data_IF_107202565964
#
_entry.id   IF_107202565964
#
_cell.length_a   1.000
_cell.length_b   1.000
_cell.length_c   1.000
_cell.angle_alpha   90.00
_cell.angle_beta   90.00
_cell.angle_gamma   90.00
#
_symmetry.space_group_name_H-M   'P 1'
#
loop_
_entity.id
_entity.type
_entity.pdbx_description
1 polymer ?
#
# COMPACT_ATOMS: atom_id res chain seq x y z
N UNK A 1 -14.02 -14.67 -64.52
CA UNK A 1 -13.55 -13.90 -63.66
C UNK A 1 -12.36 -14.97 -62.55
N UNK A 2 -10.93 -15.00 -62.62
CA UNK A 2 -10.21 -15.96 -61.85
C UNK A 2 -9.84 -15.81 -60.26
N UNK A 3 -10.07 -16.34 -59.77
CA UNK A 3 -9.62 -16.54 -58.35
C UNK A 3 -8.09 -16.06 -58.04
N UNK A 4 -8.06 -15.02 -57.19
CA UNK A 4 -6.63 -14.56 -56.81
C UNK A 4 -6.58 -15.00 -55.71
N UNK A 5 -4.84 -16.00 -55.30
CA UNK A 5 -4.40 -16.53 -54.27
C UNK A 5 -3.43 -15.44 -53.81
N UNK A 6 -3.49 -14.65 -52.70
CA UNK A 6 -2.21 -13.74 -52.05
C UNK A 6 -1.66 -14.31 -50.86
N UNK A 7 -1.14 -15.15 -50.95
CA UNK A 7 0.00 -15.59 -50.22
C UNK A 7 1.06 -14.47 -50.54
N UNK A 8 1.34 -13.91 -49.88
CA UNK A 8 2.48 -13.44 -49.54
C UNK A 8 2.30 -11.83 -48.40
N UNK A 9 2.76 -12.58 -47.29
CA UNK A 9 2.98 -11.45 -46.05
C UNK A 9 4.28 -11.86 -45.15
N UNK A 10 5.73 -11.08 -45.82
CA UNK A 10 7.01 -11.26 -44.77
C UNK A 10 6.97 -10.60 -43.75
N UNK A 11 6.16 -11.01 -42.59
CA UNK A 11 6.39 -10.05 -41.25
C UNK A 11 6.09 -11.14 -40.12
N UNK A 12 7.23 -12.28 -39.90
CA UNK A 12 6.85 -13.09 -38.75
C UNK A 12 6.63 -12.43 -37.63
N UNK A 13 5.52 -12.52 -36.95
CA UNK A 13 5.27 -12.23 -35.58
C UNK A 13 6.03 -12.84 -34.68
N UNK A 14 6.96 -14.01 -35.22
CA UNK A 14 7.45 -14.70 -34.32
C UNK A 14 9.06 -14.44 -33.66
N UNK A 15 9.67 -13.13 -34.27
CA UNK A 15 10.57 -12.56 -33.48
C UNK A 15 10.55 -11.71 -32.30
N UNK A 16 9.31 -11.33 -31.62
CA UNK A 16 9.25 -10.76 -30.57
C UNK A 16 8.97 -11.71 -29.10
N UNK A 17 9.12 -12.67 -29.01
CA UNK A 17 8.94 -13.53 -28.01
C UNK A 17 10.67 -13.86 -27.80
N UNK A 18 10.96 -13.35 -26.25
CA UNK A 18 12.19 -13.50 -26.03
C UNK A 18 11.88 -15.05 -25.23
N UNK A 19 12.95 -16.39 -25.96
CA UNK A 19 12.59 -17.43 -25.55
C UNK A 19 13.56 -17.55 -23.44
N UNK A 20 12.41 -17.22 -22.79
CA UNK A 20 13.03 -17.82 -21.48
C UNK A 20 13.53 -19.27 -21.28
N UNK A 21 14.92 -19.34 -21.18
CA UNK A 21 15.48 -20.44 -21.10
C UNK A 21 14.86 -21.44 -19.34
N UNK A 22 13.89 -22.37 -20.14
CA UNK A 22 13.75 -23.37 -18.99
C UNK A 22 14.61 -24.01 -18.01
N UNK A 23 15.20 -23.04 -16.87
CA UNK A 23 15.75 -24.36 -15.90
C UNK A 23 14.84 -24.16 -14.71
N UNK A 24 14.28 -25.25 -14.71
CA UNK A 24 14.16 -26.37 -13.29
C UNK A 24 13.33 -25.72 -12.25
N UNK A 25 12.26 -25.12 -11.85
CA UNK A 25 12.13 -24.53 -10.69
C UNK A 25 11.36 -26.04 -10.36
N UNK A 26 12.37 -27.02 -9.44
CA UNK A 26 11.46 -28.00 -8.58
C UNK A 26 10.05 -27.49 -7.90
N UNK A 27 9.18 -27.74 -7.78
CA UNK A 27 7.55 -27.47 -7.13
C UNK A 27 8.18 -27.23 -5.22
N UNK A 28 8.94 -25.87 -4.48
CA UNK A 28 9.12 -25.65 -3.25
C UNK A 28 8.12 -24.60 -3.27
N UNK A 29 6.89 -24.69 -2.39
CA UNK A 29 6.15 -23.96 -1.45
C UNK A 29 5.88 -22.54 -2.12
N UNK A 30 4.97 -22.10 -2.47
CA UNK A 30 4.58 -20.81 -2.73
C UNK A 30 4.17 -19.87 -1.28
N UNK A 31 5.23 -19.66 -1.02
CA UNK A 31 4.92 -18.42 -0.19
C UNK A 31 5.06 -17.29 -0.91
N UNK A 32 4.09 -16.46 -0.80
CA UNK A 32 4.03 -15.52 -1.13
C UNK A 32 4.87 -14.31 -0.37
N UNK A 33 5.81 -14.12 -1.19
CA UNK A 33 6.63 -13.14 -1.30
C UNK A 33 6.65 -11.44 -1.06
N UNK A 34 5.25 -10.88 -0.19
CA UNK A 34 5.47 -10.12 -0.58
C UNK A 34 6.36 -8.63 -0.79
N UNK A 35 7.76 -9.07 -0.72
CA UNK A 35 8.73 -7.83 -1.12
C UNK A 35 8.65 -8.08 -2.25
N UNK A 36 8.67 -9.24 -3.17
CA UNK A 36 9.01 -9.22 -4.22
C UNK A 36 7.51 -8.37 -5.50
N UNK A 37 6.38 -8.67 -4.46
CA UNK A 37 5.67 -8.00 -5.32
C UNK A 37 5.46 -6.28 -5.29
N UNK A 38 5.93 -5.77 -4.05
CA UNK A 38 6.65 -4.54 -3.83
C UNK A 38 7.04 -3.89 -5.49
N UNK A 39 7.87 -4.56 -6.12
CA UNK A 39 9.02 -4.78 -7.25
C UNK A 39 10.48 -4.61 -6.37
N UNK A 40 10.42 -4.40 -4.98
CA UNK A 40 11.52 -4.26 -4.28
C UNK A 40 12.56 -5.33 -4.85
N UNK A 41 13.44 -4.92 -6.06
CA UNK A 41 14.07 -5.39 -6.41
C UNK A 41 15.70 -5.48 -5.68
N UNK A 42 16.00 -6.49 -4.79
CA UNK A 42 16.93 -6.70 -4.26
C UNK A 42 18.39 -7.35 -5.20
N UNK A 43 18.32 -5.91 -6.13
CA UNK A 43 19.17 -5.56 -6.83
C UNK A 43 20.48 -5.30 -5.53
N UNK A 44 21.91 -6.62 -5.56
CA UNK A 44 22.74 -6.23 -5.33
C UNK A 44 23.54 -5.58 -6.65
N UNK A 45 24.32 -3.81 -6.00
CA UNK A 45 24.71 -3.37 -7.15
C UNK A 45 23.88 -1.64 -6.17
N UNK A 46 25.10 -0.95 -5.66
CA UNK A 46 25.32 0.52 -5.81
C UNK A 46 24.38 1.54 -6.51
N UNK A 47 23.14 2.21 -5.44
CA UNK A 47 22.31 2.87 -6.37
C UNK A 47 22.91 4.27 -7.02
N UNK A 48 22.67 4.04 -8.48
CA UNK A 48 23.36 5.08 -9.50
C UNK A 48 22.60 6.45 -9.21
N UNK A 49 23.61 7.50 -10.32
CA UNK A 49 23.06 8.90 -10.16
C UNK A 49 21.50 8.30 -10.97
N UNK A 50 20.82 7.76 -11.51
CA UNK A 50 19.63 6.91 -12.39
C UNK A 50 17.99 6.97 -11.09
N UNK A 51 18.93 6.65 -10.06
CA UNK A 51 18.25 6.32 -9.01
C UNK A 51 17.63 7.59 -8.10
N UNK A 52 18.66 8.67 -8.11
CA UNK A 52 18.58 9.69 -7.63
C UNK A 52 17.25 10.83 -8.51
N UNK A 53 17.49 10.64 -10.35
CA UNK A 53 16.66 11.08 -11.02
C UNK A 53 15.17 10.44 -10.68
N UNK A 54 15.29 8.91 -10.72
CA UNK A 54 14.06 8.84 -10.70
C UNK A 54 12.60 8.59 -9.08
N UNK A 55 13.57 9.57 -8.16
CA UNK A 55 13.39 9.39 -6.91
C UNK A 55 12.41 10.82 -7.04
N UNK A 56 13.36 11.79 -7.53
CA UNK A 56 13.35 13.05 -8.18
C UNK A 56 11.45 13.35 -8.60
N UNK A 57 11.55 12.32 -9.47
CA UNK A 57 9.92 12.29 -10.15
C UNK A 57 9.06 11.78 -9.62
N UNK A 58 9.37 10.88 -8.25
CA UNK A 58 8.38 10.46 -7.34
C UNK A 58 8.18 11.77 -6.85
N UNK A 59 8.62 12.27 -6.00
CA UNK A 59 8.78 13.36 -5.03
C UNK A 59 8.17 15.02 -5.63
N UNK A 60 8.25 14.56 -6.94
CA UNK A 60 7.35 15.66 -7.80
C UNK A 60 6.36 15.19 -7.87
N UNK A 61 5.96 13.78 -8.45
CA UNK A 61 4.17 13.10 -8.25
C UNK A 61 3.78 13.73 -7.20
N UNK A 62 4.62 13.22 -6.06
CA UNK A 62 3.47 13.04 -4.51
C UNK A 62 3.30 14.81 -4.03
N UNK A 63 4.06 15.53 -4.41
CA UNK A 63 3.68 16.87 -4.47
C UNK A 63 2.37 17.41 -4.80
N UNK A 64 1.98 16.68 -5.95
CA UNK A 64 0.92 16.86 -6.66
C UNK A 64 -0.53 16.78 -6.08
N UNK A 65 -0.39 15.62 -5.20
CA UNK A 65 -1.25 14.62 -4.71
C UNK A 65 -1.66 15.53 -3.40
N UNK A 66 -0.62 16.18 -2.86
CA UNK A 66 -0.94 16.40 -1.26
C UNK A 66 -1.80 17.98 -1.33
N UNK A 67 -1.40 18.84 -2.35
CA UNK A 67 -1.85 19.91 -2.56
C UNK A 67 -3.51 20.53 -2.74
N UNK A 68 -4.04 19.59 -2.97
CA UNK A 68 -5.57 19.22 -3.24
C UNK A 68 -6.52 18.89 -2.56
N UNK A 69 -5.53 18.35 -1.10
CA UNK A 69 -6.79 17.69 -0.45
C UNK A 69 -6.57 17.95 1.03
N UNK A 70 -5.93 18.84 1.28
CA UNK A 70 -5.77 19.85 2.68
C UNK A 70 -6.57 20.60 3.24
N UNK A 71 -7.91 19.96 3.30
CA UNK A 71 -8.96 21.02 3.92
C UNK A 71 -9.29 20.33 5.47
N UNK A 72 -9.76 20.90 6.03
CA UNK A 72 -9.54 20.22 7.88
C UNK A 72 -10.95 19.45 7.93
N UNK A 73 -9.95 18.41 9.11
CA UNK A 73 -11.03 17.63 10.07
C UNK A 73 -12.39 17.80 10.51
N UNK A 74 -12.87 16.58 10.00
CA UNK A 74 -13.62 16.15 11.92
C UNK A 74 -13.64 15.19 12.28
N UNK A 75 -13.38 14.74 13.89
CA UNK A 75 -13.00 14.04 14.93
C UNK A 75 -14.13 13.06 15.06
N UNK A 76 -15.58 12.98 14.67
CA UNK A 76 -16.63 12.36 14.63
C UNK A 76 -16.01 10.89 13.71
N UNK A 77 -15.58 11.06 12.30
CA UNK A 77 -14.85 10.35 11.79
C UNK A 77 -13.78 9.47 11.71
N UNK A 78 -13.10 9.65 12.88
CA UNK A 78 -12.20 9.00 13.57
C UNK A 78 -11.86 7.32 14.04
N UNK A 79 -12.77 7.24 14.43
CA UNK A 79 -13.74 5.79 15.18
C UNK A 79 -14.02 4.82 13.46
N UNK A 80 -15.46 5.30 12.82
CA UNK A 80 -15.78 4.58 11.62
C UNK A 80 -14.41 4.65 10.64
N UNK A 81 -13.39 5.47 10.50
CA UNK A 81 -11.97 5.41 9.67
C UNK A 81 -11.50 4.07 10.26
N UNK A 82 -11.17 3.57 11.44
CA UNK A 82 -10.24 3.07 11.83
C UNK A 82 -10.60 1.65 11.80
N UNK A 83 -12.17 1.47 12.12
CA UNK A 83 -13.13 0.13 11.90
C UNK A 83 -12.61 -0.46 10.35
N UNK A 84 -12.93 0.88 9.62
CA UNK A 84 -12.91 0.69 7.96
C UNK A 84 -11.49 0.76 7.87
N UNK A 85 -10.38 1.18 8.06
CA UNK A 85 -9.02 0.47 8.07
C UNK A 85 -8.85 -0.44 8.68
N UNK A 86 -9.12 -1.01 9.82
CA UNK A 86 -9.07 -2.53 10.33
C UNK A 86 -9.80 -3.75 9.38
N UNK A 87 -10.66 -3.15 8.44
CA UNK A 87 -11.48 -4.44 8.10
C UNK A 87 -10.56 -4.75 6.43
N UNK A 88 -9.96 -2.71 5.86
CA UNK A 88 -9.55 -3.10 4.60
C UNK A 88 -7.60 -4.35 4.84
N UNK A 89 -7.37 -3.91 6.07
CA UNK A 89 -6.24 -5.15 6.55
C UNK A 89 -6.28 -6.41 6.53
N UNK A 90 -7.63 -6.57 6.89
CA UNK A 90 -8.35 -7.82 7.26
C UNK A 90 -8.74 -8.60 5.73
N UNK A 91 -9.39 -7.86 5.28
CA UNK A 91 -9.68 -8.32 3.82
C UNK A 91 -8.06 -8.40 2.70
N UNK A 92 -7.38 -7.58 2.93
CA UNK A 92 -5.71 -7.69 2.21
C UNK A 92 -5.45 -9.56 2.79
N UNK A 93 -5.15 -9.89 4.00
CA UNK A 93 -5.17 -10.88 4.32
C UNK A 93 -5.60 -11.91 4.11
N UNK A 94 -7.30 -11.98 3.70
CA UNK A 94 -7.91 -13.16 3.09
C UNK A 94 -8.11 -13.13 1.51
N UNK A 95 -7.61 -12.38 0.78
CA UNK A 95 -7.32 -11.83 -0.56
C UNK A 95 -6.31 -12.33 -0.71
N UNK A 96 -5.57 -12.14 0.13
CA UNK A 96 -3.53 -11.92 -0.08
C UNK A 96 -3.39 -10.57 -0.94
N UNK A 97 -3.66 -9.92 -1.09
CA UNK A 97 -3.75 -8.72 -1.95
C UNK A 97 -1.87 -7.93 -1.33
N UNK A 98 -1.42 -7.02 -2.04
CA UNK A 98 -0.13 -6.67 -1.71
C UNK A 98 -0.24 -5.54 -0.90
N UNK A 99 0.51 -5.33 -0.17
CA UNK A 99 0.52 -4.15 0.39
C UNK A 99 0.81 -2.86 0.26
N UNK A 100 0.57 -2.75 -1.45
CA UNK A 100 0.58 -1.24 -2.31
C UNK A 100 -0.95 -1.71 -2.09
N UNK A 101 -1.84 -2.51 -2.45
CA UNK A 101 -3.26 -2.32 -3.01
C UNK A 101 -3.97 -1.79 -1.65
N UNK A 102 -3.50 -2.43 -0.37
CA UNK A 102 -4.18 -1.82 0.86
C UNK A 102 -3.98 -0.52 1.21
N UNK A 103 -2.87 -0.11 0.89
CA UNK A 103 -1.87 1.52 1.38
C UNK A 103 -3.15 2.23 0.68
N UNK A 104 -3.17 2.01 -1.00
CA UNK A 104 -4.17 2.84 -1.64
C UNK A 104 -5.23 2.81 -1.40
N UNK A 105 -6.18 1.62 -0.93
CA UNK A 105 -7.41 1.71 -0.51
C UNK A 105 -7.38 2.53 0.44
N UNK A 106 -6.78 2.30 1.30
CA UNK A 106 -6.64 3.46 2.48
C UNK A 106 -6.40 5.03 2.14
N UNK A 107 -5.69 5.37 0.83
CA UNK A 107 -5.34 6.45 1.16
C UNK A 107 -6.68 6.81 0.15
N UNK A 108 -7.21 6.24 -0.85
CA UNK A 108 -8.50 6.88 -1.77
C UNK A 108 -9.90 7.01 -0.48
N UNK A 109 -10.20 6.29 0.24
CA UNK A 109 -10.61 6.46 1.25
C UNK A 109 -10.68 7.75 2.40
N UNK A 110 -9.41 8.34 2.45
CA UNK A 110 -8.91 9.06 3.06
C UNK A 110 -9.41 10.24 2.54
N UNK A 111 -8.95 10.55 1.42
CA UNK A 111 -9.27 11.39 0.29
C UNK A 111 -10.49 11.62 0.18
N UNK A 112 -11.32 10.94 -0.64
CA UNK A 112 -12.74 11.18 -0.35
C UNK A 112 -13.28 11.37 0.98
N UNK A 113 -13.01 11.44 2.35
CA UNK A 113 -13.15 11.81 3.58
C UNK A 113 -12.86 13.38 3.47
N UNK A 114 -11.27 13.91 3.00
CA UNK A 114 -11.04 15.59 2.55
C UNK A 114 -12.06 16.15 1.72
N UNK A 115 -12.64 15.28 1.13
CA UNK A 115 -13.88 16.46 -0.03
C UNK A 115 -15.06 16.07 0.21
N UNK A 116 -15.49 15.07 0.64
CA UNK A 116 -17.06 14.88 1.41
C UNK A 116 -17.31 14.33 2.27
N UNK A 117 -18.29 14.86 3.06
CA UNK A 117 -18.69 14.04 4.26
C UNK A 117 -19.76 12.96 4.09
N UNK A 118 -19.69 12.23 5.11
CA UNK A 118 -20.94 11.42 5.31
C UNK A 118 -21.61 11.47 6.09
N UNK A 119 -23.00 11.65 6.59
CA UNK A 119 -23.66 12.17 7.68
C UNK A 119 -23.65 10.90 8.69
N UNK A 120 -23.75 11.57 9.70
CA UNK A 120 -23.13 10.54 10.90
C UNK A 120 -24.58 9.92 11.24
N UNK A 121 -24.67 8.61 11.36
CA UNK A 121 -25.17 7.45 11.60
C UNK A 121 -25.41 6.55 10.26
N UNK A 122 -24.92 6.61 9.44
CA UNK A 122 -24.62 5.96 8.39
C UNK A 122 -23.47 5.36 8.07
N UNK A 123 -22.89 4.45 9.13
CA UNK A 123 -21.76 3.78 9.22
C UNK A 123 -22.07 2.67 8.08
N UNK A 124 -22.64 2.05 7.51
CA UNK A 124 -23.20 1.23 6.18
C UNK A 124 -22.27 2.18 5.17
N UNK A 125 -22.68 3.20 4.94
CA UNK A 125 -22.00 4.32 3.69
C UNK A 125 -20.57 4.25 3.91
N UNK A 126 -19.97 4.18 4.99
CA UNK A 126 -18.48 3.75 5.24
C UNK A 126 -18.04 3.13 5.17
N UNK A 127 -18.96 1.83 5.14
CA UNK A 127 -18.24 0.58 4.96
C UNK A 127 -18.19 -0.07 3.17
N UNK A 128 -19.70 1.01 2.92
CA UNK A 128 -19.86 0.53 1.58
C UNK A 128 -18.19 1.44 0.62
N UNK A 129 -18.14 2.23 1.21
CA UNK A 129 -17.06 3.21 0.58
C UNK A 129 -15.61 2.38 0.42
N UNK A 130 -15.55 1.62 2.00
CA UNK A 130 -14.24 0.65 2.02
C UNK A 130 -14.16 -0.35 0.78
N UNK A 131 -14.83 -0.69 0.98
CA UNK A 131 -15.28 -1.71 -0.03
C UNK A 131 -15.27 -1.32 -1.43
N UNK A 132 -15.74 -0.01 -2.06
CA UNK A 132 -15.24 0.58 -3.58
C UNK A 132 -13.77 0.84 -3.33
N UNK A 133 -13.19 1.59 -2.56
CA UNK A 133 -12.11 1.83 -2.28
C UNK A 133 -10.77 0.83 -2.69
N UNK A 134 -10.99 -0.58 -1.95
CA UNK A 134 -10.03 -1.47 -1.79
C UNK A 134 -10.55 -2.34 -3.46
N UNK A 135 -11.87 -2.64 -4.14
CA UNK A 135 -12.24 -2.98 -5.11
C UNK A 135 -11.29 -2.15 -6.22
N UNK A 136 -11.17 -0.50 -6.14
CA UNK A 136 -10.42 -0.27 -6.80
C UNK A 136 -9.06 0.02 -6.82
N UNK A 137 -8.56 -0.31 -5.69
CA UNK A 137 -7.11 -0.69 -5.67
C UNK A 137 -7.01 -1.89 -6.44
N UNK A 138 -7.55 -2.96 -6.33
CA UNK A 138 -7.04 -4.33 -6.22
C UNK A 138 -7.29 -4.25 -7.77
N UNK A 139 -8.18 -3.33 -8.56
CA UNK A 139 -8.13 -3.15 -10.00
C UNK A 139 -7.08 -2.81 -10.71
N UNK A 140 -6.06 -2.12 -9.69
CA UNK A 140 -5.21 -1.15 -10.36
C UNK A 140 -3.67 -2.03 -10.03
N UNK A 141 -3.73 -2.87 -8.79
CA UNK A 141 -2.25 -3.57 -9.15
C UNK A 141 -3.00 -4.60 -8.59
N UNK A 142 -3.51 -4.98 -8.44
CA UNK A 142 -3.71 -6.84 -8.50
C UNK A 142 -3.79 -7.57 -10.16
N UNK A 143 -3.04 -8.58 -11.01
CA UNK A 143 -3.30 -9.35 -11.93
C UNK A 143 -4.48 -9.71 -11.78
N UNK A 144 -5.18 -10.06 -11.19
CA UNK A 144 -6.55 -10.98 -10.84
C UNK A 144 -7.53 -10.42 -9.23
N UNK A 145 -7.92 -9.25 -9.49
CA UNK A 145 -8.89 -8.66 -8.69
C UNK A 145 -10.13 -9.58 -8.68
N UNK A 146 -10.78 -9.67 -7.15
CA UNK A 146 -11.89 -10.69 -7.11
C UNK A 146 -13.10 -9.91 -7.66
N UNK A 147 -13.78 -10.63 -8.35
CA UNK A 147 -15.66 -9.99 -8.74
C UNK A 147 -15.87 -9.23 -7.15
N UNK A 148 -17.04 -8.73 -7.56
CA UNK A 148 -17.74 -7.36 -6.67
C UNK A 148 -18.28 -8.33 -5.60
N UNK A 149 -19.24 -8.92 -6.01
CA UNK A 149 -19.85 -10.45 -4.79
C UNK A 149 -18.68 -10.85 -4.24
N UNK A 150 -17.33 -11.01 -4.37
CA UNK A 150 -16.62 -11.62 -2.97
C UNK A 150 -16.15 -10.91 -2.20
N UNK A 151 -16.42 -9.47 -2.16
CA UNK A 151 -16.13 -8.48 -1.32
C UNK A 151 -16.52 -8.46 -0.20
N UNK A 152 -18.18 -9.23 -0.27
CA UNK A 152 -19.09 -9.57 0.88
C UNK A 152 -18.61 -10.58 1.98
N UNK A 153 -17.97 -9.97 3.33
CA UNK A 153 -17.16 -11.04 3.75
C UNK A 153 -17.93 -10.31 5.83
N UNK A 154 -18.72 -9.47 5.87
CA UNK A 154 -19.10 -8.94 7.10
C UNK A 154 -20.80 -8.69 7.03
N UNK A 155 -21.45 -8.17 8.61
CA UNK A 155 -22.34 -7.79 8.32
C UNK A 155 -23.37 -6.86 6.98
N UNK A 156 -23.11 -6.44 6.86
CA UNK A 156 -23.55 -5.46 5.39
C UNK A 156 -22.79 -6.25 4.12
N UNK A 157 -24.43 -6.49 3.45
CA UNK A 157 -24.84 -6.92 2.14
C UNK A 157 -24.64 -6.06 1.33
N UNK A 158 -24.12 -5.60 0.40
CA UNK A 158 -23.78 -5.14 -1.22
C UNK A 158 -23.60 -5.64 -2.23
N UNK A 159 -24.98 -5.31 -3.06
CA UNK A 159 -24.93 -5.52 -4.41
C UNK A 159 -23.92 -5.35 -5.06
N UNK A 160 -23.48 -5.89 -6.25
CA UNK A 160 -22.43 -5.18 -7.11
C UNK A 160 -22.61 -4.19 -8.14
N UNK A 161 -24.04 -3.72 -7.97
CA UNK A 161 -24.47 -2.45 -8.67
C UNK A 161 -23.98 -1.25 -7.58
N UNK A 162 -24.01 -1.36 -6.31
CA UNK A 162 -24.31 -0.36 -5.31
C UNK A 162 -22.85 -0.09 -5.23
N UNK A 163 -21.67 -1.41 -5.15
CA UNK A 163 -20.49 -1.16 -5.17
C UNK A 163 -19.85 -0.26 -6.44
N UNK A 164 -20.08 -0.64 -7.32
CA UNK A 164 -20.25 0.16 -8.83
C UNK A 164 -20.60 1.39 -9.01
N UNK A 165 -21.42 1.90 -8.47
CA UNK A 165 -22.09 3.53 -8.17
C UNK A 165 -20.88 3.91 -6.92
N UNK A 166 -20.61 3.36 -5.98
CA UNK A 166 -19.53 4.22 -5.12
C UNK A 166 -18.43 4.03 -5.68
N UNK A 167 -18.23 2.87 -6.35
CA UNK A 167 -16.74 3.04 -7.28
C UNK A 167 -16.97 4.66 -8.30
N UNK A 168 -17.78 4.78 -9.03
CA UNK A 168 -17.78 6.06 -10.28
C UNK A 168 -18.02 7.18 -9.29
N UNK A 169 -18.45 7.19 -7.83
CA UNK A 169 -18.66 8.03 -6.67
C UNK A 169 -17.19 8.68 -6.75
N UNK A 170 -16.20 7.24 -6.09
CA UNK A 170 -14.67 7.83 -5.53
C UNK A 170 -14.25 8.25 -6.89
N UNK A 171 -13.87 7.41 -7.81
CA UNK A 171 -13.76 7.95 -9.00
C UNK A 171 -13.74 9.75 -9.51
N UNK A 172 -15.08 10.24 -9.53
CA UNK A 172 -15.36 11.51 -9.67
C UNK A 172 -14.73 12.25 -8.76
N UNK A 173 -14.64 11.37 -7.06
CA UNK A 173 -14.20 12.71 -6.05
C UNK A 173 -12.81 12.86 -6.15
N UNK A 174 -12.15 11.82 -6.67
CA UNK A 174 -10.64 11.80 -7.03
C UNK A 174 -9.96 12.41 -8.24
N UNK A 175 -11.07 12.65 -9.23
CA UNK A 175 -10.78 13.44 -10.44
C UNK A 175 -10.02 12.21 -11.24
N UNK A 176 -10.21 11.04 -10.67
CA UNK A 176 -9.50 9.75 -11.79
C UNK A 176 -8.05 9.67 -11.18
N UNK A 177 -7.36 10.52 -10.55
CA UNK A 177 -6.48 10.14 -10.16
C UNK A 177 -5.78 9.07 -9.12
N UNK A 178 -5.97 8.11 -9.43
CA UNK A 178 -5.72 7.06 -8.62
C UNK A 178 -4.10 6.56 -8.03
N UNK A 179 -3.41 6.95 -9.45
CA UNK A 179 -2.30 6.54 -9.19
C UNK A 179 -0.76 7.39 -8.76
N UNK A 180 -1.25 6.90 -7.05
CA UNK A 180 -0.93 7.80 -5.91
C UNK A 180 0.99 7.39 -5.78
N UNK A 181 1.47 8.17 -5.38
CA UNK A 181 2.88 7.57 -5.00
C UNK A 181 2.49 7.24 -3.54
N UNK A 182 3.05 5.50 -3.14
CA UNK A 182 3.56 5.53 -2.11
C UNK A 182 4.60 5.30 -1.08
N UNK A 183 4.80 5.08 0.19
CA UNK A 183 5.62 4.99 0.52
C UNK A 183 6.89 3.65 0.47
N UNK A 184 6.04 2.91 0.10
CA UNK A 184 7.07 1.65 -0.51
C UNK A 184 8.16 1.77 -1.34
N UNK A 185 7.60 2.77 -2.63
CA UNK A 185 8.55 2.88 -3.44
C UNK A 185 9.80 3.61 -3.31
N UNK A 186 10.17 4.52 -1.92
CA UNK A 186 11.30 4.76 -1.56
C UNK A 186 11.82 3.98 -0.25
N UNK A 187 11.44 3.07 -0.14
CA UNK A 187 12.27 2.16 1.26
C UNK A 187 13.30 1.56 1.09
N UNK A 188 13.69 0.98 -0.59
CA UNK A 188 14.96 0.67 -0.79
C UNK A 188 16.00 2.06 -0.90
N UNK A 189 15.43 3.20 -1.28
CA UNK A 189 16.52 4.19 -1.01
C UNK A 189 17.24 4.84 -0.20
N UNK A 190 16.03 4.79 1.21
CA UNK A 190 16.11 5.02 2.44
C UNK A 190 16.87 4.51 2.86
N UNK A 191 17.03 2.82 2.63
CA UNK A 191 17.45 2.01 3.62
C UNK A 191 19.16 1.94 3.20
N UNK A 192 19.21 2.13 1.40
CA UNK A 192 20.89 2.37 1.43
C UNK A 192 21.41 3.68 1.61
N UNK A 193 20.68 5.08 1.66
CA UNK A 193 21.13 6.40 1.95
C UNK A 193 21.44 6.55 3.29
N UNK A 194 20.77 5.95 4.46
CA UNK A 194 20.90 5.29 5.68
C UNK A 194 22.12 4.07 6.34
N UNK A 195 23.07 3.68 5.27
CA UNK A 195 23.78 2.75 5.28
C UNK A 195 23.33 1.50 5.63
N UNK A 196 22.30 0.97 6.21
CA UNK A 196 21.66 -0.04 6.61
C UNK A 196 22.59 -1.40 5.44
N UNK A 197 23.67 -1.95 5.66
CA UNK A 197 24.46 -2.48 4.66
C UNK A 197 23.86 -3.86 3.57
N UNK A 198 22.48 -4.48 4.38
CA UNK A 198 21.51 -4.91 3.57
C UNK A 198 20.30 -4.40 3.42
N UNK A 199 19.46 -4.58 2.51
CA UNK A 199 17.94 -4.55 2.16
C UNK A 199 17.76 -6.50 3.09
N UNK A 200 18.04 -6.36 4.62
CA UNK A 200 17.50 -7.29 4.74
C UNK A 200 15.93 -7.73 4.53
N UNK A 201 15.40 -8.69 4.17
CA UNK A 201 13.73 -9.03 4.53
C UNK A 201 12.95 -8.80 6.11
N UNK A 202 14.00 -8.95 6.86
CA UNK A 202 13.38 -8.26 8.30
C UNK A 202 12.95 -6.70 8.33
N UNK A 203 13.95 -5.79 8.14
CA UNK A 203 14.14 -4.86 7.93
C UNK A 203 12.84 -3.90 7.53
N UNK A 204 12.82 -4.71 6.01
CA UNK A 204 11.38 -3.75 5.34
C UNK A 204 10.17 -4.05 5.78
N UNK A 205 10.33 -5.88 6.37
CA UNK A 205 8.83 -6.42 6.94
C UNK A 205 8.59 -5.60 8.44
N UNK A 206 9.55 -4.96 9.03
CA UNK A 206 8.75 -3.80 9.93
C UNK A 206 8.87 -2.56 9.62
N UNK A 207 9.57 -2.65 8.53
CA UNK A 207 9.16 -1.10 7.95
C UNK A 207 7.67 -0.96 7.54
N UNK A 208 7.24 -2.17 6.80
CA UNK A 208 5.96 -2.30 6.35
C UNK A 208 4.88 -2.40 7.23
N UNK A 209 5.33 -3.06 8.34
CA UNK A 209 4.32 -3.26 9.74
C UNK A 209 4.42 -1.67 9.93
N UNK A 210 5.50 -0.74 10.07
CA UNK A 210 5.18 0.60 11.04
C UNK A 210 4.45 1.12 9.98
N UNK A 211 4.60 1.11 8.46
CA UNK A 211 3.47 1.77 7.82
C UNK A 211 2.18 1.62 8.44
N UNK A 212 1.89 0.46 8.24
CA UNK A 212 0.36 -0.06 8.65
C UNK A 212 0.07 0.86 10.02
N UNK A 213 0.43 0.66 10.93
CA UNK A 213 0.87 0.58 12.33
C UNK A 213 0.22 2.21 12.52
N UNK A 214 0.99 2.78 11.74
CA UNK A 214 0.19 4.82 11.86
C UNK A 214 -0.53 4.76 10.62
N UNK A 215 -1.17 4.20 9.76
CA UNK A 215 -1.89 4.21 8.82
C UNK A 215 -3.54 3.63 9.62
N UNK A 216 -3.16 3.03 10.71
CA UNK A 216 -4.55 2.75 11.86
C UNK A 216 -4.55 3.51 12.53
N UNK A 217 -3.75 4.06 13.18
CA UNK A 217 -3.61 5.09 14.20
C UNK A 217 -4.33 6.87 13.93
N UNK A 218 -3.73 7.22 12.82
CA UNK A 218 -3.96 8.27 12.22
C UNK A 218 -4.18 8.48 11.18
N UNK A 219 -4.23 9.80 10.52
CA UNK A 219 -4.57 10.28 9.40
C UNK A 219 -3.12 10.90 8.77
N UNK A 220 -2.91 9.98 7.56
CA UNK A 220 -1.63 9.81 7.08
C UNK A 220 -1.35 10.80 6.17
N UNK A 221 -2.34 11.73 5.66
CA UNK A 221 -2.55 12.74 4.86
C UNK A 221 -2.43 13.96 5.01
N UNK A 222 -1.52 14.27 6.44
CA UNK A 222 -0.61 15.15 7.01
C UNK A 222 0.93 14.88 6.70
N UNK A 223 1.30 13.72 6.50
CA UNK A 223 2.41 13.10 6.14
C UNK A 223 2.96 12.51 4.04
N UNK A 224 4.18 13.16 4.10
CA UNK A 224 4.72 12.58 2.67
C UNK A 224 4.86 11.65 3.03
N UNK A 225 4.51 10.73 1.76
CA UNK A 225 5.12 9.13 1.33
C UNK A 225 6.27 8.74 1.51
N UNK A 226 6.96 9.85 1.19
CA UNK A 226 8.61 9.88 1.07
C UNK A 226 8.95 9.87 2.40
N UNK A 227 7.91 10.87 3.37
CA UNK A 227 8.53 11.08 5.28
C UNK A 227 8.26 9.48 5.44
N UNK A 228 7.29 9.42 5.59
CA UNK A 228 6.56 7.92 5.76
C UNK A 228 8.01 7.08 5.89
N UNK A 229 7.97 6.96 4.22
CA UNK A 229 9.35 5.47 4.14
C UNK A 229 10.21 6.32 4.94
N UNK A 230 10.81 7.36 4.84
CA UNK A 230 11.91 7.17 5.78
C UNK A 230 12.07 6.95 7.25
N UNK A 231 10.87 7.68 7.70
CA UNK A 231 10.50 6.98 9.07
C UNK A 231 10.58 5.54 9.57
N UNK A 232 9.83 4.90 8.59
CA UNK A 232 9.73 3.57 8.79
C UNK A 232 10.69 2.51 8.97
N UNK A 233 11.72 3.01 7.76
CA UNK A 233 13.26 2.43 7.88
C UNK A 233 13.96 3.07 9.14
N UNK A 234 14.09 3.77 9.67
CA UNK A 234 14.30 4.12 11.04
C UNK A 234 13.92 3.16 11.62
N UNK A 235 12.90 3.63 12.31
CA UNK A 235 12.15 2.96 13.04
C UNK A 235 12.26 1.25 13.29
N UNK A 236 12.09 0.70 12.03
CA UNK A 236 12.73 -0.46 11.84
C UNK A 236 14.38 -0.87 11.71
N UNK A 237 15.06 0.04 12.15
CA UNK A 237 16.59 -0.33 12.10
C UNK A 237 16.53 -0.78 13.86
N UNK A 238 15.52 0.09 14.58
CA UNK A 238 15.72 -0.33 15.98
C UNK A 238 16.85 0.59 16.29
N UNK A 239 17.51 1.43 16.07
CA UNK A 239 18.56 2.49 16.81
C UNK A 239 17.84 3.77 17.27
N UNK A 240 17.90 4.21 18.44
CA UNK A 240 17.66 5.40 19.37
C UNK A 240 18.26 6.42 18.37
N UNK A 241 16.64 6.71 17.81
CA UNK A 241 16.91 7.92 16.48
C UNK A 241 16.59 9.27 17.35
N UNK A 242 18.07 9.80 18.02
CA UNK A 242 18.16 10.98 18.11
C UNK A 242 17.78 12.25 17.50
N UNK A 243 17.16 13.70 17.06
CA UNK A 243 17.54 14.33 16.51
C UNK A 243 18.63 14.64 15.74
N UNK A 244 19.60 14.47 16.58
CA UNK A 244 21.14 15.14 15.86
C UNK A 244 21.55 13.83 15.34
N UNK A 245 21.21 12.33 15.57
CA UNK A 245 21.38 11.46 14.35
C UNK A 245 20.59 11.54 13.10
N UNK A 246 19.50 11.63 13.38
CA UNK A 246 18.30 11.56 12.14
C UNK A 246 18.92 12.89 11.20
N UNK A 247 18.91 14.05 11.59
CA UNK A 247 20.02 15.18 10.83
C UNK A 247 21.55 14.81 10.03
N UNK A 248 22.25 14.22 11.25
CA UNK A 248 23.71 13.23 10.32
C UNK A 248 23.18 13.14 9.09
N UNK A 249 21.92 11.77 9.14
CA UNK A 249 21.31 10.43 8.39
C UNK A 249 20.77 11.70 7.38
N UNK A 250 19.86 12.45 7.39
CA UNK A 250 19.27 13.33 6.03
C UNK A 250 20.01 14.32 5.39
N UNK A 251 21.42 14.42 6.00
CA UNK A 251 22.21 15.41 5.23
C UNK A 251 22.75 14.79 3.94
N UNK A 252 22.52 13.89 3.98
CA UNK A 252 23.40 12.27 3.08
C UNK A 252 22.35 13.03 1.75
N UNK A 253 20.51 13.34 2.33
CA UNK A 253 19.51 13.10 0.95
C UNK A 253 19.42 14.43 0.09
N UNK A 254 20.10 15.16 0.78
CA UNK A 254 19.90 17.17 0.25
C UNK A 254 18.04 17.19 -0.05
N UNK A 255 17.75 17.03 1.56
CA UNK A 255 16.12 17.50 1.21
C UNK A 255 16.11 18.57 2.19
N UNK A 256 14.84 19.46 2.25
CA UNK A 256 13.94 20.71 2.61
C UNK A 256 14.02 20.34 4.44
N UNK A 257 14.44 21.28 5.10
CA UNK A 257 14.66 21.74 6.34
C UNK A 257 12.67 21.23 6.94
N UNK A 258 12.10 21.32 6.20
CA UNK A 258 9.97 20.94 6.60
C UNK A 258 10.23 19.46 6.33
N UNK A 259 11.22 18.45 5.37
CA UNK A 259 10.93 17.35 4.89
C UNK A 259 11.53 16.45 6.84
N UNK A 260 12.72 16.95 6.95
CA UNK A 260 13.53 16.44 7.95
C UNK A 260 12.01 16.63 9.71
N UNK A 261 11.76 17.62 9.77
CA UNK A 261 10.67 17.83 10.79
C UNK A 261 9.24 16.87 10.18
N UNK A 262 8.89 16.79 9.33
CA UNK A 262 7.95 15.61 8.82
C UNK A 262 8.37 14.06 9.13
N UNK A 263 9.68 13.82 8.87
CA UNK A 263 10.41 12.20 9.06
C UNK A 263 10.17 12.03 10.93
N UNK A 264 10.68 13.33 11.40
CA UNK A 264 10.84 12.84 12.79
C UNK A 264 9.04 13.07 13.38
N UNK A 265 8.57 13.70 12.88
CA UNK A 265 7.69 13.67 13.90
C UNK A 265 6.39 12.17 13.49
N UNK A 266 7.17 11.95 12.16
CA UNK A 266 6.39 10.52 11.59
C UNK A 266 7.03 9.37 12.23
N UNK A 267 8.26 9.59 12.40
CA UNK A 267 8.73 8.15 13.30
C UNK A 267 8.29 8.38 14.58
N UNK A 268 8.33 9.45 15.72
CA UNK A 268 8.03 9.25 16.73
C UNK A 268 6.56 8.74 16.91
N UNK A 269 5.46 9.30 16.22
CA UNK A 269 4.17 8.93 15.65
C UNK A 269 4.39 6.73 15.68
N UNK A 270 5.48 6.56 14.82
CA UNK A 270 5.68 4.99 15.11
C UNK A 270 5.74 4.67 16.00
N UNK A 271 6.97 5.00 16.67
CA UNK A 271 7.52 4.61 17.92
C UNK A 271 6.29 4.64 19.04
N UNK A 272 5.34 5.63 19.53
CA UNK A 272 4.55 5.90 20.29
C UNK A 272 2.99 4.61 20.21
N UNK A 273 2.96 4.47 18.68
CA UNK A 273 2.13 3.39 18.48
C UNK A 273 2.87 2.05 18.83
N UNK A 274 3.96 1.54 18.50
CA UNK A 274 4.25 0.52 18.49
C UNK A 274 4.34 0.13 20.27
N UNK A 275 4.80 0.93 21.34
CA UNK A 275 4.81 1.27 22.77
C UNK A 275 3.49 1.12 22.78
N UNK A 276 2.85 1.16 22.57
CA UNK A 276 1.23 1.61 22.80
C UNK A 276 0.65 -0.33 22.73
N UNK A 277 1.21 -0.52 21.50
CA UNK A 277 0.51 -2.10 20.93
C UNK A 277 1.51 -3.14 22.09
N UNK A 278 2.25 -2.57 22.25
CA UNK A 278 3.34 -3.83 23.35
C UNK A 278 2.88 -3.25 24.57
N UNK A 279 2.29 -2.30 25.13
CA UNK A 279 1.05 -2.61 26.49
C UNK A 279 -0.14 -3.15 26.61
N UNK A 280 -1.30 -3.11 25.46
CA UNK A 280 -1.98 -3.47 25.19
C UNK A 280 -1.81 -5.44 25.16
N UNK A 281 -0.61 -6.10 24.87
CA UNK A 281 0.05 -7.28 24.91
C UNK A 281 -0.44 -8.11 26.08
N UNK A 282 -0.58 -7.71 27.27
CA UNK A 282 0.10 -8.44 28.60
C UNK A 282 -1.93 -9.16 29.09
N UNK A 283 -1.76 -10.37 29.39
CA UNK A 283 -2.51 -12.02 29.79
C UNK A 283 -3.86 -11.83 29.23
N UNK A 284 -3.59 -13.11 28.31
CA UNK A 284 -4.86 -13.55 28.24
C UNK A 284 -4.02 -14.83 26.73
N UNK A 285 -3.76 -16.20 27.59
CA UNK A 285 -3.90 -17.47 27.48
C UNK A 285 -4.91 -17.90 26.89
N UNK A 286 -4.89 -18.71 25.68
CA UNK A 286 -5.35 -19.74 25.41
C UNK A 286 -7.24 -19.51 25.09
N UNK A 287 -7.21 -18.80 23.41
CA UNK A 287 -8.63 -19.13 22.63
C UNK A 287 -8.29 -19.58 21.28
N UNK A 288 -8.78 -20.93 21.50
CA UNK A 288 -8.53 -21.39 20.05
C UNK A 288 -8.88 -20.34 18.80
N UNK A 289 -8.26 -20.73 17.87
CA UNK A 289 -8.90 -19.92 16.55
C UNK A 289 -9.54 -21.15 15.71
N UNK A 290 -10.95 -20.92 15.99
CA UNK A 290 -11.50 -21.39 14.47
C UNK A 290 -12.35 -20.61 13.84
N UNK A 291 -11.19 -20.10 13.18
CA UNK A 291 -11.67 -18.83 12.17
C UNK A 291 -10.36 -19.11 10.90
N UNK A 292 -10.55 -20.20 10.20
CA UNK A 292 -9.64 -20.69 8.73
C UNK A 292 -10.22 -21.87 8.13
N UNK A 293 -11.60 -22.42 7.87
CA UNK A 293 -12.21 -23.25 7.11
C UNK A 293 -13.36 -22.43 6.01
N UNK A 294 -13.71 -21.12 6.00
CA UNK A 294 -14.80 -20.49 5.23
C UNK A 294 -13.57 -19.64 3.97
N UNK A 295 -12.94 -19.31 4.38
CA UNK A 295 -12.22 -18.78 3.09
C UNK A 295 -11.35 -19.84 1.96
N UNK A 296 -10.62 -21.01 2.35
CA UNK A 296 -10.77 -22.07 1.64
C UNK A 296 -11.73 -22.85 0.88
N UNK A 297 -12.72 -22.84 1.73
CA UNK A 297 -14.37 -23.66 0.75
C UNK A 297 -14.64 -23.22 0.18
N UNK A 298 -14.62 -21.53 -0.57
CA UNK A 298 -15.41 -20.89 -1.59
C UNK A 298 -14.44 -21.00 -2.88
N UNK A 299 -12.86 -21.41 -2.86
CA UNK A 299 -11.98 -21.36 -4.15
C UNK A 299 -12.54 -23.15 -3.93
N UNK A 300 -12.42 -23.72 -3.71
CA UNK A 300 -12.58 -25.28 -4.03
C UNK A 300 -14.14 -25.98 -4.42
N UNK A 301 -15.30 -24.88 -4.98
CA UNK A 301 -16.18 -24.92 -5.18
C UNK A 301 -16.75 -23.94 -6.91
N UNK A 302 -15.79 -24.13 -7.59
CA UNK A 302 -16.20 -23.58 -8.79
C UNK A 302 -14.85 -23.92 -10.15
#
# INVERSE_FOLDING_TARGET
MPSMNFSDCPFSLSSLFCPEDGTHIAADDEEDDELSNLNIFFTDSSLSQADDEYIGTLVSKESSFLCDDLCTSETSLLRDRSESVRWILKMKSCFRFSSQTAYLAVTYMNRFFARRTIDEGKNWATKLLSVACLSLAAKLEECSPPLLSEYCLEDYWFTSESIMRMELLVLDTLEWKLNSVTPFAYLCYFASKFNFDHCSKDLFSKAISFIFDILQAMNLMDYRPSAIAAAAILAASGDEVTEKLLKSKMRSVSLSESFEEQVFSCYNAMIQESIKKEKIRPIKSSFSVHVSENCSKRRKMN
#
